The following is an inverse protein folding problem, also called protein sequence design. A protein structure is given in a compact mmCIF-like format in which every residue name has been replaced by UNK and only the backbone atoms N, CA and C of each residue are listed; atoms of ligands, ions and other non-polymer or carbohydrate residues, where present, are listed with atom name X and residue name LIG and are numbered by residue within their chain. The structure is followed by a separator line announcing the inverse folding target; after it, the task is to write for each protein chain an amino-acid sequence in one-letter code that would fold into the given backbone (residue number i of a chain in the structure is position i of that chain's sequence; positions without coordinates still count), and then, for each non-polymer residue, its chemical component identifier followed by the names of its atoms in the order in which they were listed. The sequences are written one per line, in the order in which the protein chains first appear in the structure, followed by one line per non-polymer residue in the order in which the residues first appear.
data_IF_577035874355
#
_entry.id   IF_577035874355
#
_cell.length_a   1.000
_cell.length_b   1.000
_cell.length_c   1.000
_cell.angle_alpha   90.00
_cell.angle_beta   90.00
_cell.angle_gamma   90.00
#
_symmetry.space_group_name_H-M   'P 1'
#
loop_
_entity.id
_entity.type
_entity.pdbx_description
1 polymer ?
#
# COMPACT_ATOMS: atom_id res chain seq x y z
N UNK A 1 1.88 -7.03 26.62
CA UNK A 1 2.73 -7.77 25.81
C UNK A 1 3.47 -6.55 24.71
N UNK A 2 2.61 -5.53 24.05
CA UNK A 2 3.27 -4.87 23.16
C UNK A 2 4.05 -3.75 23.77
N UNK A 3 4.01 -3.52 25.37
CA UNK A 3 5.36 -2.60 25.80
C UNK A 3 6.37 -3.52 26.34
N UNK A 4 6.10 -4.52 26.60
CA UNK A 4 7.52 -5.66 27.13
C UNK A 4 7.96 -5.46 26.21
N UNK A 5 7.58 -5.79 24.45
CA UNK A 5 8.56 -6.01 23.01
C UNK A 5 9.30 -4.73 23.01
N UNK A 6 7.99 -2.95 23.08
CA UNK A 6 9.17 -2.23 22.55
C UNK A 6 10.45 -2.41 23.66
N UNK A 7 10.48 -2.16 24.72
CA UNK A 7 11.33 -2.02 25.97
C UNK A 7 12.27 -3.20 25.44
N UNK A 8 12.19 -4.27 25.28
CA UNK A 8 13.29 -5.47 24.45
C UNK A 8 13.95 -4.82 23.68
N UNK A 9 12.88 -4.27 22.78
CA UNK A 9 13.89 -3.76 21.25
C UNK A 9 14.31 -2.69 21.21
N UNK A 10 13.81 -1.22 22.42
CA UNK A 10 14.82 -0.17 22.49
C UNK A 10 15.86 -0.67 23.09
N UNK A 11 16.33 -2.13 24.21
CA UNK A 11 17.78 -2.68 24.86
C UNK A 11 18.51 -3.32 23.68
N UNK A 12 17.70 -3.76 22.83
CA UNK A 12 18.39 -4.47 21.90
C UNK A 12 19.21 -3.46 20.41
N UNK A 13 18.40 -1.99 20.38
CA UNK A 13 19.45 -1.13 19.78
C UNK A 13 20.21 -0.48 20.64
N UNK A 14 19.68 -0.20 22.16
CA UNK A 14 21.31 0.32 22.37
C UNK A 14 22.46 -0.40 22.57
N UNK A 15 22.32 -1.44 22.57
CA UNK A 15 23.15 -2.31 23.13
C UNK A 15 24.50 -2.60 21.40
N UNK A 16 23.82 -2.13 20.31
CA UNK A 16 24.27 -2.72 18.90
C UNK A 16 24.78 -1.45 18.70
N UNK A 17 25.98 -1.20 18.21
CA UNK A 17 26.83 -0.27 17.28
C UNK A 17 26.28 -0.27 15.77
N UNK A 18 25.94 -0.91 15.24
CA UNK A 18 25.44 -1.29 13.67
C UNK A 18 23.85 -1.64 13.37
N UNK A 19 23.37 -0.71 13.88
CA UNK A 19 21.48 -1.23 13.64
C UNK A 19 21.10 -0.78 12.33
N UNK A 20 20.84 -1.37 11.71
CA UNK A 20 19.47 -1.16 10.76
C UNK A 20 18.44 -1.35 11.08
N UNK A 21 17.01 -0.10 11.06
CA UNK A 21 15.63 -0.18 11.22
C UNK A 21 15.12 -0.12 9.94
N UNK A 22 14.45 -1.20 10.00
CA UNK A 22 12.95 -0.91 8.85
C UNK A 22 11.63 -0.51 9.43
N UNK A 23 11.53 0.28 9.47
CA UNK A 23 10.15 0.89 9.60
C UNK A 23 8.86 0.62 8.49
N UNK A 24 8.12 -0.07 9.19
CA UNK A 24 6.72 -0.50 8.92
C UNK A 24 5.52 0.33 8.68
N UNK A 25 5.58 0.73 9.77
CA UNK A 25 4.50 2.10 9.95
C UNK A 25 5.17 3.05 10.73
N UNK A 26 4.59 4.79 10.79
CA UNK A 26 4.91 5.50 11.28
C UNK A 26 3.86 5.72 12.66
N UNK A 27 3.87 5.33 13.86
CA UNK A 27 2.66 5.35 14.41
C UNK A 27 2.45 6.58 15.02
N UNK A 28 3.12 7.45 15.66
CA UNK A 28 2.90 8.89 15.48
C UNK A 28 1.67 9.40 14.51
N UNK A 29 1.94 9.58 13.67
CA UNK A 29 0.84 9.91 12.52
C UNK A 29 -0.50 8.91 12.65
N UNK A 30 0.36 7.49 12.42
CA UNK A 30 -1.33 6.67 12.19
C UNK A 30 -2.24 6.81 13.66
N UNK A 31 -1.90 7.15 14.54
CA UNK A 31 -2.62 6.96 16.02
C UNK A 31 -2.42 8.25 17.14
N UNK A 32 -1.69 9.39 15.66
CA UNK A 32 -1.74 10.64 16.81
C UNK A 32 -1.10 10.75 18.53
N UNK A 33 -0.21 9.72 17.98
CA UNK A 33 0.80 9.93 19.90
C UNK A 33 2.20 10.73 19.76
N UNK A 34 2.64 10.65 20.52
CA UNK A 34 3.65 11.70 20.36
C UNK A 34 5.37 11.41 19.45
N UNK A 35 5.37 12.06 18.50
CA UNK A 35 6.23 11.96 17.74
C UNK A 35 7.67 11.61 17.91
N UNK A 36 7.71 12.27 19.09
CA UNK A 36 9.09 12.98 19.96
C UNK A 36 10.08 11.46 20.51
N UNK A 37 9.20 10.72 20.70
CA UNK A 37 9.67 9.19 21.15
C UNK A 37 10.04 8.24 19.74
N UNK A 38 9.40 8.19 18.80
CA UNK A 38 9.57 7.81 17.81
C UNK A 38 11.09 8.18 17.22
N UNK A 39 10.90 9.60 16.74
CA UNK A 39 12.16 9.99 16.49
C UNK A 39 13.41 9.90 17.55
N UNK A 40 13.43 9.62 18.55
CA UNK A 40 14.62 9.54 19.49
C UNK A 40 14.73 8.12 19.46
N UNK A 41 13.84 7.01 19.33
CA UNK A 41 13.96 5.90 19.08
C UNK A 41 14.80 5.43 17.50
N UNK A 42 14.29 6.08 16.62
CA UNK A 42 14.63 6.21 15.03
C UNK A 42 16.37 6.14 15.05
N UNK A 43 16.59 7.89 15.85
CA UNK A 43 18.17 8.33 15.91
C UNK A 43 19.21 7.59 16.55
N UNK A 44 18.34 6.01 17.12
CA UNK A 44 19.87 5.24 17.73
C UNK A 44 20.05 4.53 17.10
N UNK A 45 19.60 4.13 16.01
CA UNK A 45 20.22 3.27 14.36
C UNK A 45 21.24 3.94 13.92
N UNK A 46 21.78 3.16 12.96
CA UNK A 46 22.95 3.66 12.19
C UNK A 46 22.53 4.50 11.03
N UNK A 47 21.50 3.34 10.72
CA UNK A 47 20.83 3.68 9.11
C UNK A 47 18.75 3.22 9.70
N UNK A 48 18.38 4.31 9.15
CA UNK A 48 16.63 4.01 8.94
C UNK A 48 16.43 3.50 7.18
N UNK A 49 15.36 2.25 7.14
CA UNK A 49 15.17 2.09 5.62
C UNK A 49 13.52 2.52 5.58
N UNK A 50 13.07 3.32 5.11
CA UNK A 50 12.04 4.22 5.02
C UNK A 50 11.10 3.66 3.65
N UNK A 51 9.64 3.72 3.84
CA UNK A 51 8.91 3.77 3.01
C UNK A 51 9.33 4.33 1.23
N UNK A 52 9.75 5.79 1.59
CA UNK A 52 9.54 6.71 -0.20
C UNK A 52 10.16 8.17 0.95
N UNK A 53 10.60 8.75 0.07
CA UNK A 53 11.35 10.05 0.21
C UNK A 53 10.29 11.24 1.33
N UNK A 54 8.77 10.71 0.67
CA UNK A 54 8.16 11.83 1.65
C UNK A 54 7.52 11.40 2.83
N UNK A 55 8.17 10.30 3.54
CA UNK A 55 8.12 9.70 4.61
C UNK A 55 9.61 10.23 5.30
N UNK A 56 10.44 10.17 4.54
CA UNK A 56 12.00 10.24 5.28
C UNK A 56 11.70 11.79 4.89
N UNK A 57 11.64 13.04 4.15
CA UNK A 57 11.41 14.46 4.35
C UNK A 57 10.32 14.75 5.71
N UNK A 58 9.33 14.17 6.00
CA UNK A 58 7.88 14.62 6.95
C UNK A 58 9.30 14.03 8.04
N UNK A 59 9.89 12.71 8.73
CA UNK A 59 10.39 12.14 9.55
C UNK A 59 12.11 13.22 9.82
N UNK A 60 12.48 14.13 8.93
CA UNK A 60 13.62 14.89 9.33
C UNK A 60 13.19 16.21 9.48
N UNK A 61 11.80 16.05 9.10
CA UNK A 61 11.61 17.94 9.23
C UNK A 61 10.51 17.77 11.26
N UNK A 62 10.91 16.55 11.51
CA UNK A 62 10.49 16.34 12.78
C UNK A 62 11.67 15.93 13.62
N UNK A 63 12.92 15.92 13.47
CA UNK A 63 14.23 15.62 13.99
C UNK A 63 14.76 14.72 13.69
N UNK A 64 14.47 13.53 12.62
CA UNK A 64 15.74 12.83 12.35
C UNK A 64 16.47 12.96 12.02
N UNK A 65 17.92 12.34 12.18
CA UNK A 65 18.97 12.75 12.00
C UNK A 65 19.74 11.89 11.34
N UNK A 66 19.45 10.28 11.80
CA UNK A 66 20.05 9.00 11.12
C UNK A 66 19.64 9.53 9.81
N UNK A 67 21.21 8.59 9.18
CA UNK A 67 20.82 8.72 7.57
C UNK A 67 19.98 7.12 7.45
N UNK A 68 19.24 7.77 6.52
CA UNK A 68 18.06 7.04 5.35
C UNK A 68 18.39 6.31 3.67
N UNK A 69 17.35 5.48 3.93
CA UNK A 69 17.40 4.79 2.94
C UNK A 69 16.26 4.23 2.30
N UNK A 70 15.50 4.60 1.29
CA UNK A 70 14.09 4.42 0.72
C UNK A 70 13.82 3.06 0.18
N UNK A 71 12.82 2.36 0.48
CA UNK A 71 12.54 1.11 0.30
C UNK A 71 12.03 1.49 -1.52
N UNK A 72 10.93 1.85 -1.29
CA UNK A 72 10.30 2.70 -2.17
C UNK A 72 9.33 2.02 -2.64
N UNK A 73 9.47 0.57 -3.15
CA UNK A 73 8.25 -0.43 -2.61
C UNK A 73 8.34 -1.37 -1.86
N UNK A 74 7.54 -1.66 -0.86
CA UNK A 74 7.69 -3.11 -0.31
C UNK A 74 7.35 -4.59 -1.45
N UNK A 75 8.12 -5.46 -0.73
CA UNK A 75 7.87 -6.66 -1.49
C UNK A 75 6.67 -7.26 -1.09
N UNK A 76 6.43 -8.41 -1.64
CA UNK A 76 5.33 -9.64 -1.37
C UNK A 76 5.97 -10.72 -1.64
N UNK A 77 6.40 -11.22 -0.87
CA UNK A 77 7.36 -12.55 -1.20
C UNK A 77 6.24 -13.92 -1.71
N UNK A 78 6.20 -14.19 -2.82
CA UNK A 78 5.63 -15.70 -2.60
C UNK A 78 6.53 -16.59 -3.71
N UNK A 79 6.09 -18.12 -3.21
CA UNK A 79 6.66 -19.16 -3.94
C UNK A 79 6.44 -19.15 -5.18
N UNK A 80 4.76 -19.16 -5.42
CA UNK A 80 4.43 -19.13 -6.99
C UNK A 80 3.77 -18.00 -7.61
N UNK A 81 3.78 -18.06 -8.42
CA UNK A 81 3.36 -16.51 -9.35
C UNK A 81 1.90 -17.31 -9.54
N UNK A 82 0.34 -16.00 -9.08
CA UNK A 82 -0.77 -16.61 -9.12
C UNK A 82 -0.46 -16.14 -11.35
N UNK A 83 -1.82 -17.17 -10.71
CA UNK A 83 -2.33 -17.90 -12.78
C UNK A 83 -2.74 -15.89 -13.15
N UNK A 84 -1.90 -15.23 -14.50
CA UNK A 84 -2.43 -15.04 -15.11
C UNK A 84 -3.63 -14.67 -16.34
N UNK A 85 -4.81 -15.59 -15.98
CA UNK A 85 -6.11 -16.12 -16.63
C UNK A 85 -7.13 -14.91 -16.60
N UNK A 86 -6.69 -14.37 -17.97
CA UNK A 86 -7.35 -13.36 -18.45
C UNK A 86 -8.36 -12.56 -17.08
N UNK A 87 -8.27 -11.27 -16.56
CA UNK A 87 -8.60 -10.51 -16.41
C UNK A 87 -8.86 -9.72 -17.60
N UNK A 88 -10.81 -9.48 -17.81
CA UNK A 88 -11.06 -9.07 -19.14
C UNK A 88 -10.94 -7.09 -17.93
N UNK A 89 -10.53 -6.31 -19.50
CA UNK A 89 -10.77 -4.98 -18.87
C UNK A 89 -12.28 -4.98 -18.87
N UNK A 90 -12.49 -3.80 -17.84
CA UNK A 90 -13.96 -3.52 -17.55
C UNK A 90 -13.74 -2.72 -16.04
N UNK A 91 -15.05 -2.24 -15.63
CA UNK A 91 -15.33 -1.77 -14.51
C UNK A 91 -15.30 -2.50 -13.13
N UNK A 92 -15.01 -3.54 -13.17
CA UNK A 92 -14.41 -3.97 -11.55
C UNK A 92 -13.70 -3.66 -11.09
N UNK A 93 -13.85 -3.43 -9.85
CA UNK A 93 -12.69 -3.01 -9.04
C UNK A 93 -12.54 -4.02 -7.71
N UNK A 94 -11.27 -4.30 -7.40
CA UNK A 94 -10.87 -4.84 -6.26
C UNK A 94 -10.72 -4.43 -5.41
N UNK A 95 -10.87 -4.52 -4.02
CA UNK A 95 -10.64 -4.00 -2.80
C UNK A 95 -10.32 -4.88 -2.10
N UNK A 96 -9.28 -5.12 -1.23
CA UNK A 96 -8.59 -6.24 -0.39
C UNK A 96 -8.12 -5.15 0.89
N UNK A 97 -8.70 -6.17 1.97
CA UNK A 97 -8.29 -5.20 3.30
C UNK A 97 -9.16 -5.69 4.63
N UNK A 98 -9.19 -4.75 5.48
CA UNK A 98 -10.08 -4.62 6.77
C UNK A 98 -11.58 -3.90 6.02
N UNK A 99 -12.59 -4.76 5.40
CA UNK A 99 -13.84 -4.01 5.10
C UNK A 99 -14.13 -2.94 6.41
N UNK A 100 -14.36 -3.57 7.22
CA UNK A 100 -15.15 -2.95 8.73
C UNK A 100 -14.60 -1.59 9.06
N UNK A 101 -13.09 -1.53 8.66
CA UNK A 101 -12.36 0.13 9.13
C UNK A 101 -12.41 0.94 7.42
N UNK A 102 -12.60 0.38 6.37
CA UNK A 102 -13.18 1.30 5.03
C UNK A 102 -13.94 1.71 4.59
N UNK A 103 -14.31 2.71 5.83
CA UNK A 103 -15.50 3.19 5.60
C UNK A 103 -16.14 4.17 4.52
N UNK A 104 -15.73 4.54 3.67
CA UNK A 104 -15.62 4.93 2.15
C UNK A 104 -16.39 4.02 1.35
N UNK A 105 -16.09 2.55 1.62
CA UNK A 105 -17.17 1.18 0.89
C UNK A 105 -18.72 1.38 1.45
N UNK A 106 -19.10 1.50 2.32
CA UNK A 106 -20.39 1.98 2.93
C UNK A 106 -20.75 3.22 1.51
N UNK A 107 -20.37 4.46 1.19
CA UNK A 107 -20.61 5.14 0.58
C UNK A 107 -20.33 4.73 -0.84
N UNK A 108 -19.70 3.53 -1.41
CA UNK A 108 -19.87 2.88 -2.47
C UNK A 108 -20.77 2.14 -2.90
N UNK A 109 -21.18 1.34 -1.36
CA UNK A 109 -22.16 0.33 -1.23
C UNK A 109 -23.25 0.81 -1.92
N UNK A 110 -23.85 2.22 -1.31
CA UNK A 110 -25.04 2.76 -1.69
C UNK A 110 -25.49 3.84 -3.05
N UNK A 111 -24.15 4.04 -3.69
CA UNK A 111 -23.83 4.69 -4.98
C UNK A 111 -22.61 3.81 -5.60
N UNK A 112 -23.23 3.18 -6.91
CA UNK A 112 -22.47 1.88 -7.79
C UNK A 112 -20.75 2.64 -8.57
N UNK A 113 -21.27 4.46 -8.52
CA UNK A 113 -20.31 4.77 -9.22
C UNK A 113 -20.32 4.65 -10.98
N UNK A 114 -21.14 3.53 -10.97
CA UNK A 114 -20.85 2.77 -12.74
C UNK A 114 -19.90 1.90 -11.95
N UNK A 115 -19.67 1.06 -11.48
CA UNK A 115 -18.55 0.00 -11.04
C UNK A 115 -19.24 -1.27 -10.36
N UNK A 116 -18.57 -1.97 -10.41
CA UNK A 116 -18.67 -3.18 -9.78
C UNK A 116 -17.81 -3.72 -8.68
N UNK A 117 -17.75 -3.78 -8.00
CA UNK A 117 -16.87 -4.19 -6.55
C UNK A 117 -16.89 -5.81 -6.03
N UNK A 118 -15.74 -6.22 -6.07
CA UNK A 118 -15.16 -7.22 -5.66
C UNK A 118 -14.49 -7.22 -4.35
N UNK A 119 -14.54 -7.48 -3.15
CA UNK A 119 -14.33 -7.36 -1.60
C UNK A 119 -13.45 -8.68 -1.47
N UNK A 120 -12.55 -8.23 -0.79
CA UNK A 120 -12.11 -9.21 0.48
C UNK A 120 -11.68 -8.82 1.32
N UNK A 121 -12.16 -9.70 2.39
CA UNK A 121 -11.41 -9.28 3.68
C UNK A 121 -12.64 -9.42 4.86
N UNK A 122 -12.40 -9.61 5.65
CA UNK A 122 -13.64 -9.56 7.10
C UNK A 122 -14.21 -8.27 7.31
N UNK A 123 -15.57 -8.18 7.92
CA UNK A 123 -15.74 -6.90 8.38
C UNK A 123 -16.79 -6.62 7.46
N UNK A 124 -17.35 -6.80 6.33
CA UNK A 124 -18.58 -6.47 5.36
C UNK A 124 -19.76 -6.38 6.04
N UNK A 125 -20.54 -4.74 6.14
CA UNK A 125 -22.00 -4.90 6.80
C UNK A 125 -22.94 -5.28 5.56
N UNK A 126 -23.87 -5.69 7.06
CA UNK A 126 -24.66 -6.48 6.35
C UNK A 126 -26.00 -5.51 4.97
N UNK A 127 -25.75 -4.29 4.94
CA UNK A 127 -26.10 -3.07 3.65
C UNK A 127 -25.19 -3.45 2.95
N UNK A 128 -23.84 -3.52 2.81
CA UNK A 128 -23.18 -3.75 1.78
C UNK A 128 -23.70 -5.16 0.81
N UNK A 129 -23.79 -5.97 1.74
CA UNK A 129 -24.13 -7.12 0.97
C UNK A 129 -25.43 -7.27 0.14
N UNK A 130 -26.10 -6.49 -0.11
CA UNK A 130 -27.52 -6.23 -0.14
C UNK A 130 -27.45 -5.77 -1.28
N UNK A 131 -26.01 -4.83 -1.53
CA UNK A 131 -26.12 -4.21 -2.52
C UNK A 131 -25.51 -5.38 -4.16
N UNK A 132 -26.43 -4.71 -4.96
CA UNK A 132 -26.20 -5.73 -6.16
C UNK A 132 -24.83 -5.49 -7.30
N UNK A 133 -23.93 -4.34 -7.02
CA UNK A 133 -22.69 -4.48 -7.69
C UNK A 133 -21.67 -4.85 -6.53
N UNK A 134 -22.21 -4.91 -5.34
CA UNK A 134 -20.94 -5.86 -4.58
C UNK A 134 -20.89 -6.88 -4.41
N UNK A 135 -19.89 -7.78 -4.65
CA UNK A 135 -19.91 -8.88 -4.26
C UNK A 135 -18.42 -9.20 -3.08
N UNK A 136 -19.02 -9.92 -2.17
CA UNK A 136 -18.42 -10.12 -1.13
C UNK A 136 -17.33 -11.68 -1.40
N UNK A 137 -16.35 -11.99 -1.31
CA UNK A 137 -15.20 -12.60 -2.21
C UNK A 137 -14.87 -13.73 -1.17
N UNK A 138 -14.79 -13.07 0.18
CA UNK A 138 -14.22 -14.35 0.91
C UNK A 138 -13.12 -13.40 1.58
N UNK A 139 -12.45 -14.13 2.60
CA UNK A 139 -11.50 -13.54 3.56
C UNK A 139 -10.09 -14.83 3.75
N UNK A 140 -9.26 -14.65 3.17
CA UNK A 140 -8.11 -15.39 3.26
C UNK A 140 -6.87 -14.88 3.64
N UNK A 141 -5.90 -15.89 3.83
CA UNK A 141 -4.60 -15.32 4.27
C UNK A 141 -3.86 -14.25 3.46
N UNK A 142 -3.06 -13.92 3.93
CA UNK A 142 -1.60 -13.34 3.34
C UNK A 142 -1.28 -13.95 1.59
N UNK A 143 -0.89 -15.44 2.17
CA UNK A 143 -0.28 -15.75 1.40
C UNK A 143 -1.35 -16.77 -0.06
N UNK A 144 -2.44 -16.72 0.63
CA UNK A 144 -3.41 -17.12 -0.21
C UNK A 144 -4.11 -15.90 -1.39
N UNK A 145 -4.15 -14.91 -0.70
CA UNK A 145 -5.37 -13.94 -1.40
C UNK A 145 -4.52 -13.34 -2.88
N UNK A 146 -3.33 -13.29 -2.68
CA UNK A 146 -2.82 -12.84 -4.28
C UNK A 146 -3.45 -14.13 -5.74
N UNK A 147 -3.50 -15.23 -5.14
CA UNK A 147 -3.95 -16.06 -6.38
C UNK A 147 -5.08 -16.12 -6.15
N UNK A 148 -6.68 -15.53 -5.26
CA UNK A 148 -8.05 -15.27 -4.96
C UNK A 148 -8.53 -14.07 -6.11
N UNK A 149 -8.17 -13.14 -5.81
CA UNK A 149 -8.31 -12.05 -6.51
C UNK A 149 -8.70 -11.92 -8.11
N UNK A 150 -9.84 -11.37 -8.43
CA UNK A 150 -10.15 -11.16 -9.55
C UNK A 150 -10.80 -9.32 -9.89
N UNK A 151 -10.44 -9.38 -11.12
CA UNK A 151 -11.10 -7.80 -11.36
C UNK A 151 -9.98 -7.12 -12.24
N UNK A 152 -10.52 -5.79 -12.70
CA UNK A 152 -9.72 -5.18 -13.63
C UNK A 152 -8.64 -3.83 -13.00
N UNK A 153 -9.06 -3.66 -11.83
CA UNK A 153 -8.40 -2.79 -11.13
C UNK A 153 -8.03 -2.87 -9.66
N UNK A 154 -7.01 -2.87 -9.02
CA UNK A 154 -7.23 -3.29 -7.46
C UNK A 154 -7.24 -1.41 -6.85
N UNK A 155 -8.27 -1.75 -5.88
CA UNK A 155 -7.87 0.11 -5.92
C UNK A 155 -7.07 0.05 -4.03
N UNK A 156 -6.61 1.56 -4.15
CA UNK A 156 -6.05 2.00 -2.93
C UNK A 156 -6.55 3.03 -2.22
N UNK A 157 -7.13 2.92 -1.54
CA UNK A 157 -8.27 4.18 -0.87
C UNK A 157 -8.04 3.93 0.39
N UNK A 158 -7.98 4.78 1.39
CA UNK A 158 -8.74 4.54 2.53
C UNK A 158 -9.49 6.31 3.12
N UNK A 159 -9.94 6.63 4.37
CA UNK A 159 -10.74 7.15 4.73
C UNK A 159 -11.84 7.19 4.81
N UNK A 160 -12.82 7.81 5.32
CA UNK A 160 -14.70 7.82 5.03
C UNK A 160 -15.57 8.92 3.80
N UNK A 161 -14.83 9.51 2.62
CA UNK A 161 -15.06 10.36 1.40
C UNK A 161 -14.99 9.33 0.37
N UNK A 162 -15.47 9.99 -0.49
CA UNK A 162 -15.37 9.82 -2.00
C UNK A 162 -14.91 10.25 -2.59
N UNK A 163 -14.49 12.02 -2.23
CA UNK A 163 -13.97 12.59 -3.45
C UNK A 163 -12.19 12.83 -2.46
N UNK A 164 -11.85 12.47 -1.31
CA UNK A 164 -10.83 12.42 -1.31
C UNK A 164 -10.41 11.58 0.17
N UNK A 165 -9.23 11.17 0.00
CA UNK A 165 -8.47 10.26 1.00
C UNK A 165 -8.44 10.89 2.45
N UNK A 166 -9.56 11.02 3.35
CA UNK A 166 -9.71 12.26 4.31
C UNK A 166 -8.89 11.46 5.77
N UNK A 167 -9.33 12.22 7.15
CA UNK A 167 -8.75 11.66 8.21
C UNK A 167 -7.60 11.63 8.51
N UNK A 168 -7.66 10.94 9.33
CA UNK A 168 -6.06 10.57 10.02
C UNK A 168 -5.32 9.25 8.63
N UNK A 169 -6.22 8.76 7.81
CA UNK A 169 -5.95 7.45 7.27
C UNK A 169 -5.25 8.14 6.12
N UNK A 170 -6.05 9.31 5.74
CA UNK A 170 -5.83 9.89 4.50
C UNK A 170 -4.41 10.74 4.28
N UNK A 171 -4.40 11.35 5.83
CA UNK A 171 -2.95 11.76 5.89
C UNK A 171 -2.10 10.98 5.47
N UNK A 172 -2.36 9.97 6.77
CA UNK A 172 -0.95 8.93 6.10
C UNK A 172 -0.99 8.41 4.68
N UNK A 173 -1.97 8.33 4.00
CA UNK A 173 -1.46 8.03 2.90
C UNK A 173 -0.67 8.82 1.93
N UNK A 174 -0.41 9.97 2.39
CA UNK A 174 0.30 10.98 1.66
C UNK A 174 1.85 10.73 2.27
N UNK A 175 1.91 9.79 2.90
CA UNK A 175 3.64 9.63 3.65
C UNK A 175 3.77 8.08 3.40
N UNK A 176 2.86 7.55 3.44
CA UNK A 176 3.52 5.60 3.46
C UNK A 176 2.96 5.05 2.14
N UNK A 177 3.58 3.68 2.51
CA UNK A 177 3.48 2.11 1.46
C UNK A 177 2.19 1.46 1.69
N UNK A 178 1.31 1.83 1.09
CA UNK A 178 -0.05 0.74 1.56
C UNK A 178 0.16 -0.65 1.08
N UNK A 179 0.08 -1.76 1.73
CA UNK A 179 0.28 -3.17 1.55
C UNK A 179 -0.44 -3.11 0.12
N UNK A 180 -1.44 -2.68 -0.08
CA UNK A 180 -2.55 -3.10 -0.90
C UNK A 180 -1.50 -3.20 -2.29
N UNK A 181 -0.57 -1.77 -2.18
CA UNK A 181 0.04 -2.10 -3.73
C UNK A 181 0.63 -2.88 -4.18
N UNK A 182 1.56 -3.62 -2.77
CA UNK A 182 2.24 -4.78 -3.05
C UNK A 182 1.89 -5.86 -3.64
N UNK A 183 0.18 -6.06 -2.75
CA UNK A 183 -0.55 -6.97 -3.11
C UNK A 183 -1.05 -7.03 -4.67
N UNK A 184 -1.40 -6.07 -5.12
CA UNK A 184 -1.54 -5.85 -6.30
C UNK A 184 -1.17 -5.73 -7.48
N UNK A 185 0.16 -5.53 -6.84
CA UNK A 185 1.52 -5.84 -8.16
C UNK A 185 1.50 -7.25 -7.72
N UNK A 186 1.73 -7.75 -7.01
CA UNK A 186 1.98 -9.35 -7.10
C UNK A 186 0.86 -10.11 -7.61
N UNK A 187 -0.05 -10.12 -7.50
CA UNK A 187 -1.55 -10.63 -8.18
C UNK A 187 -1.26 -10.18 -9.74
N UNK A 188 -0.83 -9.33 -9.90
CA UNK A 188 -0.13 -8.69 -11.10
C UNK A 188 -1.72 -7.53 -12.14
N UNK A 189 -2.76 -7.49 -11.04
CA UNK A 189 -3.67 -6.34 -11.32
C UNK A 189 -3.34 -4.80 -10.95
N UNK A 190 -3.66 -4.67 -12.31
CA UNK A 190 -3.51 -2.53 -12.43
C UNK A 190 -4.05 -1.41 -11.53
N UNK A 191 -3.66 -0.57 -11.10
CA UNK A 191 -4.00 -0.29 -9.43
C UNK A 191 -4.50 1.04 -9.90
N UNK A 192 -5.29 1.60 -9.13
CA UNK A 192 -5.88 3.00 -8.94
C UNK A 192 -6.13 3.38 -7.75
N UNK A 193 -5.21 4.88 -7.63
CA UNK A 193 -5.01 5.06 -6.05
C UNK A 193 -5.22 6.75 -6.56
N UNK A 194 -5.37 7.46 -5.18
CA UNK A 194 -5.68 8.41 -4.76
C UNK A 194 -4.67 9.62 -5.41
N UNK A 195 -5.07 10.75 -6.05
CA UNK A 195 -3.41 11.66 -6.78
C UNK A 195 -2.44 11.98 -5.71
N UNK A 196 -2.38 12.31 -4.48
CA UNK A 196 -1.52 12.63 -3.11
C UNK A 196 -1.35 11.45 -2.52
N UNK A 197 -1.30 10.60 -2.80
CA UNK A 197 -1.14 9.67 -2.27
C UNK A 197 0.46 9.47 -2.43
N UNK A 198 1.31 8.88 -1.04
CA UNK A 198 2.63 8.86 -1.89
C UNK A 198 3.01 7.77 -3.01
N UNK A 199 2.52 6.73 -3.05
CA UNK A 199 2.33 5.47 -4.04
C UNK A 199 2.05 6.31 -5.63
N UNK A 200 1.03 7.29 -5.57
CA UNK A 200 0.83 8.34 -6.89
C UNK A 200 2.41 7.82 -7.98
N UNK A 201 3.49 8.48 -6.94
CA UNK A 201 3.99 8.74 -7.99
C UNK A 201 4.67 7.16 -8.82
N UNK A 202 4.60 6.50 -8.13
CA UNK A 202 5.26 4.68 -8.33
C UNK A 202 3.82 4.66 -9.38
N UNK A 203 3.22 4.51 -9.37
CA UNK A 203 2.29 3.94 -10.45
C UNK A 203 2.06 4.75 -11.38
N UNK A 204 2.28 6.71 -11.17
CA UNK A 204 2.31 6.76 -12.98
C UNK A 204 3.93 6.32 -13.54
N UNK A 205 5.30 6.24 -12.79
CA UNK A 205 6.56 6.11 -13.24
C UNK A 205 6.27 5.06 -13.48
N UNK A 206 5.76 4.04 -12.95
CA UNK A 206 6.10 2.66 -13.43
C UNK A 206 4.56 2.26 -14.60
N UNK A 207 3.58 2.78 -14.80
CA UNK A 207 2.49 2.74 -15.65
C UNK A 207 1.79 1.93 -15.07
N UNK A 208 1.92 1.36 -13.83
CA UNK A 208 1.00 0.11 -13.60
C UNK A 208 -0.62 0.60 -13.25
N UNK A 209 -1.25 1.74 -13.79
CA UNK A 209 -2.26 2.01 -13.76
C UNK A 209 -2.84 3.29 -13.49
N UNK A 210 -3.95 4.04 -13.08
CA UNK A 210 -3.95 5.46 -12.87
C UNK A 210 -4.40 5.77 -11.52
N UNK A 211 -4.12 7.35 -11.49
CA UNK A 211 -4.27 8.22 -9.95
C UNK A 211 -5.68 8.96 -10.63
N UNK A 212 -6.41 9.07 -9.33
CA UNK A 212 -7.79 9.60 -9.57
C UNK A 212 -7.94 10.53 -7.98
N UNK A 213 -8.05 11.95 -8.23
CA UNK A 213 -8.78 12.71 -7.20
C UNK A 213 -9.72 13.04 -6.62
N UNK A 214 -10.74 11.87 -7.07
CA UNK A 214 -11.95 11.31 -6.55
C UNK A 214 -12.52 10.19 -7.13
N UNK A 215 -12.89 9.34 -6.45
CA UNK A 215 -13.34 8.05 -6.27
C UNK A 215 -14.93 8.05 -7.64
N UNK A 216 -15.07 9.35 -7.12
CA UNK A 216 -16.33 9.79 -8.53
C UNK A 216 -15.84 10.12 -10.22
N UNK A 217 -14.31 10.03 -10.26
CA UNK A 217 -13.99 9.77 -11.44
C UNK A 217 -14.03 8.30 -12.32
N UNK A 218 -13.39 7.32 -11.20
CA UNK A 218 -13.06 5.93 -11.56
C UNK A 218 -13.46 5.65 -12.73
N UNK A 219 -15.21 5.79 -13.22
CA UNK A 219 -15.65 5.09 -13.95
C UNK A 219 -15.36 5.66 -15.52
N UNK A 220 -15.35 7.38 -15.46
CA UNK A 220 -15.61 7.90 -16.23
C UNK A 220 -14.00 7.96 -16.84
N UNK A 221 -13.15 7.65 -16.39
CA UNK A 221 -11.33 7.45 -16.21
C UNK A 221 -11.42 5.74 -16.87
N UNK A 222 -12.16 4.81 -16.74
CA UNK A 222 -12.19 3.69 -17.62
C UNK A 222 -12.60 3.73 -18.44
N UNK A 223 -13.63 4.45 -18.63
CA UNK A 223 -14.15 4.75 -19.98
C UNK A 223 -13.13 5.53 -21.34
N UNK A 224 -12.61 6.24 -20.33
CA UNK A 224 -11.96 7.04 -21.51
C UNK A 224 -10.41 6.07 -21.79
N UNK A 225 -9.88 5.05 -21.19
CA UNK A 225 -8.71 4.80 -21.93
C UNK A 225 -9.52 2.93 -22.42
N UNK A 226 -8.53 2.48 -23.63
CA UNK A 226 -9.00 0.99 -24.66
C UNK A 226 -7.80 0.22 -23.92
N UNK A 227 -8.36 -0.94 -24.95
CA UNK A 227 -8.05 -2.07 -24.27
C UNK A 227 -6.45 -2.09 -24.69
N UNK A 228 -5.72 -1.04 -25.20
CA UNK A 228 -4.16 -1.16 -25.55
C UNK A 228 -3.32 -0.63 -24.84
N UNK A 229 -4.43 0.35 -23.66
CA UNK A 229 -3.47 1.06 -22.96
C UNK A 229 -3.68 0.32 -21.52
N UNK A 230 -4.87 -0.32 -21.46
CA UNK A 230 -5.06 -1.47 -20.14
C UNK A 230 -3.79 -2.56 -20.43
N UNK A 231 -3.46 -2.93 -21.78
CA UNK A 231 -2.64 -4.17 -21.96
C UNK A 231 -1.36 -3.72 -21.53
N UNK A 232 -0.73 -2.36 -21.75
CA UNK A 232 0.47 -1.87 -21.35
C UNK A 232 0.52 -1.78 -20.13
N UNK A 233 -0.79 -1.51 -18.93
CA UNK A 233 -0.86 -1.53 -17.05
C UNK A 233 -0.41 -3.11 -17.04
N UNK A 234 -1.01 -3.79 -17.87
CA UNK A 234 -0.86 -5.24 -17.69
C UNK A 234 0.52 -6.18 -17.58
N UNK A 235 1.32 -5.27 -19.02
CA UNK A 235 2.81 -5.88 -19.06
C UNK A 235 3.32 -5.25 -18.49
N UNK A 236 3.29 -4.02 -17.32
CA UNK A 236 4.23 -3.07 -16.87
C UNK A 236 4.23 -3.82 -15.29
N UNK A 237 2.59 -3.97 -15.01
CA UNK A 237 2.93 -4.50 -13.61
C UNK A 237 3.63 -6.26 -13.66
N UNK A 238 3.51 -6.99 -14.68
CA UNK A 238 4.11 -8.12 -14.55
C UNK A 238 5.61 -8.05 -14.49
N UNK A 239 6.28 -7.25 -14.98
CA UNK A 239 7.36 -6.94 -14.73
C UNK A 239 8.13 -6.38 -13.72
N UNK A 240 7.05 -5.62 -12.80
CA UNK A 240 7.23 -5.62 -11.47
C UNK A 240 7.00 -6.76 -10.45
N UNK A 241 5.50 -7.37 -10.74
CA UNK A 241 5.45 -8.44 -10.46
C UNK A 241 6.79 -9.25 -9.65
N UNK A 242 7.49 -9.59 -11.10
CA UNK A 242 8.69 -10.57 -10.10
C UNK A 242 9.76 -10.02 -9.64
N UNK A 243 10.00 -8.88 -9.67
CA UNK A 243 10.72 -8.00 -8.83
C UNK A 243 10.46 -7.95 -7.11
N UNK A 244 8.72 -7.60 -6.91
CA UNK A 244 8.15 -7.49 -5.91
C UNK A 244 8.31 -8.80 -4.98
N UNK A 245 7.97 -9.88 -5.67
CA UNK A 245 7.48 -11.60 -5.58
C UNK A 245 9.41 -11.91 -4.95
N UNK A 246 10.43 -11.43 -5.31
CA UNK A 246 11.38 -12.20 -4.97
C UNK A 246 12.15 -10.98 -3.68
N UNK A 247 11.60 -10.02 -3.60
CA UNK A 247 12.35 -9.65 -2.29
C UNK A 247 13.04 -8.09 -2.81
N UNK A 248 13.36 -8.24 -4.16
CA UNK A 248 14.25 -6.94 -5.02
C UNK A 248 14.54 -5.67 -4.07
N UNK A 249 13.38 -5.33 -4.01
CA UNK A 249 13.39 -4.06 -3.56
C UNK A 249 14.35 -3.55 -2.36
N UNK A 250 13.77 -4.80 -0.93
CA UNK A 250 14.21 -4.63 0.29
C UNK A 250 15.20 -4.95 0.66
N UNK A 251 15.88 -6.14 -0.48
CA UNK A 251 17.27 -6.42 -0.88
C UNK A 251 18.44 -5.47 -0.93
N UNK A 252 17.84 -4.76 -2.25
CA UNK A 252 18.82 -3.37 -2.41
C UNK A 252 18.62 -2.19 -1.46
N UNK A 253 17.79 -1.84 -0.73
CA UNK A 253 17.58 -1.02 0.40
C UNK A 253 18.62 -1.03 1.69
N UNK A 254 18.73 -2.79 1.77
CA UNK A 254 19.47 -3.26 2.90
C UNK A 254 20.62 -3.15 2.46
N UNK A 255 21.51 -3.66 1.69
CA UNK A 255 22.47 -3.49 0.86
C UNK A 255 23.00 -1.93 0.67
N UNK A 256 22.36 -1.20 0.34
CA UNK A 256 22.50 0.20 0.39
C UNK A 256 22.76 0.54 1.69
N UNK A 257 22.00 0.18 2.74
CA UNK A 257 22.26 0.41 4.22
C UNK A 257 23.44 -0.31 4.70
N UNK A 258 23.66 -1.34 4.43
CA UNK A 258 25.25 -1.83 4.92
C UNK A 258 26.75 -1.32 4.10
N UNK A 259 26.37 -1.25 3.18
CA UNK A 259 27.33 0.19 2.70
C UNK A 259 27.71 1.38 3.40
N UNK A 260 26.49 1.96 3.59
CA UNK A 260 26.54 3.04 4.60
C UNK A 260 26.82 2.75 5.91
N UNK A 261 27.15 1.86 6.28
CA UNK A 261 27.59 1.19 7.95
C UNK A 261 28.89 1.57 7.49
N UNK A 262 29.59 0.40 6.73
CA UNK A 262 30.79 -0.09 6.14
C UNK A 262 31.62 1.12 5.51
N UNK A 263 31.84 2.04 5.55
CA UNK A 263 32.42 3.18 5.43
C UNK A 263 31.97 4.50 6.73
#
# INVERSE_FOLDING_TARGET
LHRLIRRQRQMCIRDRKNTILLVHDVDSVRYQTGIDEEIKLLNLAKVVLLHNQKMSDYLVKHGLKTKTVNVNIFDYLLYNTPSQESFSFGKQIVFAGNLGKSHFLNLMGQDSLGLSLSLFGPGLSEEMKESSHVHWMGSYSPDEIPFKLKGSFGLVWDGTSLDECDGLMGRYMKINFPHKLALYIAAGIPVVTWSQAAIADIVKTYKIGFVVDSLREVSNYIDSINEKEYAEYKKNILKLQKKVMSGYFTALAFEKAVTMISR
#
